data_IF_024430012322
#
_entry.id   IF_024430012322
#
_cell.length_a   1.000
_cell.length_b   1.000
_cell.length_c   1.000
_cell.angle_alpha   90.00
_cell.angle_beta   90.00
_cell.angle_gamma   90.00
#
_symmetry.space_group_name_H-M   'P 1'
#
loop_
_entity.id
_entity.type
_entity.pdbx_description
1 polymer ?
#
# COMPACT_ATOMS: atom_id res chain seq x y z
N UNK A 1 20.58 1.44 0.81
CA UNK A 1 19.41 1.62 1.94
C UNK A 1 19.00 0.69 2.82
N UNK A 2 18.73 -0.71 1.99
CA UNK A 2 18.52 -2.45 2.40
C UNK A 2 19.14 -3.08 2.25
N UNK A 3 20.43 -2.82 1.95
CA UNK A 3 22.12 -3.57 2.21
C UNK A 3 22.28 -4.38 3.14
N UNK A 4 21.56 -3.93 4.82
CA UNK A 4 21.49 -4.02 6.09
C UNK A 4 20.51 -5.41 6.04
N UNK A 5 19.66 -5.55 5.56
CA UNK A 5 18.73 -6.51 5.93
C UNK A 5 19.33 -7.70 5.45
N UNK A 6 18.57 -8.94 6.34
CA UNK A 6 18.61 -10.38 5.54
C UNK A 6 18.77 -10.83 4.23
N UNK A 7 19.31 -11.47 3.93
CA UNK A 7 19.50 -11.89 1.96
C UNK A 7 18.10 -12.27 1.24
N UNK A 8 17.15 -13.08 2.63
CA UNK A 8 15.86 -13.35 1.77
C UNK A 8 14.94 -11.65 1.91
N UNK A 9 15.18 -11.37 2.65
CA UNK A 9 14.70 -9.93 2.97
C UNK A 9 14.82 -8.53 1.74
N UNK A 10 16.17 -9.09 1.22
CA UNK A 10 16.98 -7.93 0.29
C UNK A 10 16.59 -8.42 -1.27
N UNK A 11 16.48 -9.64 -1.62
CA UNK A 11 15.30 -10.47 -2.81
C UNK A 11 14.03 -9.69 -2.80
N UNK A 12 13.72 -9.94 -1.63
CA UNK A 12 12.02 -9.97 -2.28
C UNK A 12 11.84 -7.96 -1.98
N UNK A 13 12.84 -7.19 -1.44
CA UNK A 13 12.58 -5.60 -1.61
C UNK A 13 13.19 -5.47 -3.09
N UNK A 14 14.15 -6.13 -3.78
CA UNK A 14 14.48 -6.17 -5.08
C UNK A 14 13.29 -6.42 -6.01
N UNK A 15 12.72 -7.63 -5.76
CA UNK A 15 11.78 -8.01 -6.46
C UNK A 15 10.69 -7.46 -6.66
N UNK A 16 10.02 -6.60 -5.46
CA UNK A 16 8.98 -5.86 -5.49
C UNK A 16 9.06 -4.30 -6.11
N UNK A 17 10.30 -3.95 -5.96
CA UNK A 17 11.39 -3.10 -6.83
C UNK A 17 10.84 -3.21 -8.33
N UNK A 18 10.90 -3.97 -8.74
CA UNK A 18 11.23 -4.43 -9.92
C UNK A 18 9.86 -4.81 -10.39
N UNK A 19 9.04 -5.91 -9.94
CA UNK A 19 7.47 -6.64 -10.32
C UNK A 19 6.42 -5.00 -10.28
N UNK A 20 6.29 -4.02 -8.90
CA UNK A 20 5.51 -2.92 -8.86
C UNK A 20 5.59 -2.29 -9.17
N UNK A 21 4.60 -1.25 -9.25
CA UNK A 21 4.90 0.19 -10.03
C UNK A 21 4.70 1.08 -9.03
N UNK A 22 5.44 1.02 -8.21
CA UNK A 22 5.63 2.41 -6.80
C UNK A 22 6.14 3.45 -7.26
N UNK A 23 6.99 3.38 -8.27
CA UNK A 23 7.01 5.56 -8.98
C UNK A 23 6.00 5.57 -8.99
N UNK A 24 4.63 4.94 -9.92
CA UNK A 24 3.52 5.64 -10.68
C UNK A 24 2.93 5.97 -9.36
N UNK A 25 2.65 5.16 -8.30
CA UNK A 25 1.86 5.34 -7.07
C UNK A 25 2.73 6.66 -6.60
N UNK A 26 3.84 6.95 -6.18
CA UNK A 26 4.56 7.87 -5.92
C UNK A 26 4.45 9.27 -6.12
N UNK A 27 4.43 9.42 -7.61
CA UNK A 27 4.20 10.21 -8.39
C UNK A 27 2.61 11.11 -8.33
N UNK A 28 1.83 10.47 -7.46
CA UNK A 28 0.40 10.88 -7.69
C UNK A 28 0.29 11.60 -6.48
N UNK A 29 1.23 10.95 -5.59
CA UNK A 29 0.92 11.47 -3.65
C UNK A 29 1.67 13.27 -3.96
N UNK A 30 0.74 13.70 -3.16
CA UNK A 30 0.13 15.33 -2.99
C UNK A 30 0.19 16.03 -1.76
N UNK A 31 0.57 16.93 -1.59
CA UNK A 31 1.00 17.59 -0.34
C UNK A 31 2.55 17.34 0.53
N UNK A 32 2.56 17.83 1.66
CA UNK A 32 3.62 17.45 2.16
C UNK A 32 3.87 16.26 3.55
N UNK A 33 2.28 16.13 4.12
CA UNK A 33 2.29 14.78 4.42
C UNK A 33 1.65 13.87 4.37
N UNK A 34 2.30 12.49 4.21
CA UNK A 34 1.98 11.28 3.42
C UNK A 34 1.95 10.55 4.22
N UNK A 35 0.88 9.26 4.63
CA UNK A 35 1.14 7.84 4.64
C UNK A 35 1.29 7.04 3.81
N UNK A 36 1.92 5.61 3.83
CA UNK A 36 2.18 4.50 3.75
C UNK A 36 1.55 4.04 4.37
N UNK A 37 0.12 2.92 4.19
CA UNK A 37 -0.38 2.09 5.17
C UNK A 37 0.00 0.58 4.20
N UNK A 38 0.41 -0.19 5.16
CA UNK A 38 0.72 -1.43 4.89
C UNK A 38 2.22 -1.33 4.00
N UNK A 39 3.19 -0.68 4.32
CA UNK A 39 4.65 0.31 4.14
C UNK A 39 5.40 -1.32 4.26
N UNK A 40 5.40 -2.35 4.72
CA UNK A 40 6.32 -3.73 5.01
C UNK A 40 7.43 -2.93 5.29
N UNK A 41 8.44 -2.74 4.59
CA UNK A 41 10.16 -2.96 4.31
C UNK A 41 10.23 -1.28 4.38
N UNK A 42 9.46 -0.57 3.78
CA UNK A 42 9.72 1.02 3.84
C UNK A 42 9.62 1.16 2.18
N UNK A 43 9.64 0.53 1.35
CA UNK A 43 9.96 0.59 0.02
C UNK A 43 9.54 1.89 -0.45
N UNK A 44 8.47 1.60 -0.16
CA UNK A 44 7.36 3.20 -1.13
C UNK A 44 7.79 4.52 0.23
N UNK A 45 7.70 3.90 1.18
CA UNK A 45 8.04 5.46 2.40
C UNK A 45 9.63 6.14 1.66
N UNK A 46 10.58 4.93 1.48
CA UNK A 46 12.18 5.44 0.63
C UNK A 46 11.90 6.30 -0.91
N UNK A 47 10.86 5.99 -1.56
CA UNK A 47 10.81 6.93 -2.23
C UNK A 47 10.20 8.04 -2.72
N UNK A 48 9.21 7.81 -1.97
CA UNK A 48 8.36 9.16 -1.21
C UNK A 48 9.61 10.05 -0.40
N UNK A 49 10.42 9.99 0.61
CA UNK A 49 11.00 10.64 1.69
C UNK A 49 12.22 10.98 0.52
N UNK A 50 12.92 10.16 -0.15
CA UNK A 50 13.82 10.63 -0.73
C UNK A 50 13.83 11.52 -1.92
N UNK A 51 12.45 11.16 -2.89
CA UNK A 51 12.04 11.83 -3.96
C UNK A 51 11.91 13.30 -3.81
N UNK A 52 11.64 13.75 -2.50
CA UNK A 52 10.55 14.95 -1.77
C UNK A 52 10.76 15.01 -0.63
N UNK A 53 12.28 15.27 -0.18
CA UNK A 53 13.16 15.95 1.14
C UNK A 53 12.10 17.26 2.13
N UNK A 54 11.01 17.84 1.76
CA UNK A 54 10.04 18.33 1.86
C UNK A 54 8.83 17.69 2.56
N UNK A 55 8.55 16.59 2.40
CA UNK A 55 7.68 16.16 2.85
C UNK A 55 8.10 15.08 3.99
N UNK A 56 7.03 15.22 5.05
CA UNK A 56 7.03 14.53 6.19
C UNK A 56 6.31 12.79 5.92
N UNK A 57 6.77 11.83 5.89
CA UNK A 57 6.25 10.39 5.24
C UNK A 57 6.58 9.40 6.74
N UNK A 58 4.82 9.11 6.97
CA UNK A 58 4.56 8.01 8.08
C UNK A 58 4.46 7.09 7.27
N UNK A 59 4.71 6.17 7.49
CA UNK A 59 5.13 4.40 7.35
C UNK A 59 4.16 3.66 8.70
N UNK A 60 3.20 2.55 8.24
CA UNK A 60 2.76 1.92 9.19
C UNK A 60 2.32 0.81 8.62
N UNK A 61 2.73 -0.49 9.61
CA UNK A 61 2.31 -2.31 9.09
C UNK A 61 1.96 -2.06 10.61
N UNK A 62 1.00 -3.22 10.73
CA UNK A 62 0.70 -4.21 11.88
C UNK A 62 1.68 -4.99 12.15
N UNK A 63 2.76 -5.73 11.66
CA UNK A 63 4.03 -6.76 11.55
C UNK A 63 4.81 -5.68 12.25
N UNK A 64 4.82 -6.08 13.50
CA UNK A 64 6.38 -5.20 14.28
C UNK A 64 7.35 -5.29 13.33
N UNK A 65 8.02 -6.76 12.96
CA UNK A 65 9.13 -7.19 12.53
C UNK A 65 9.26 -6.79 11.51
N UNK A 66 8.53 -6.07 10.11
CA UNK A 66 8.54 -5.33 9.06
C UNK A 66 8.64 -4.12 9.24
N UNK A 67 8.48 -3.42 10.29
CA UNK A 67 8.34 -2.04 10.78
C UNK A 67 10.40 -2.18 11.44
N UNK A 68 10.55 -3.31 11.85
CA UNK A 68 11.77 -3.27 12.65
C UNK A 68 13.00 -3.28 11.35
N UNK A 69 12.71 -4.35 10.40
CA UNK A 69 13.49 -3.88 9.23
C UNK A 69 13.66 -2.64 8.12
N UNK A 70 12.01 -1.76 8.47
CA UNK A 70 11.75 -0.40 7.79
C UNK A 70 12.86 0.26 8.80
N UNK A 71 12.57 0.41 9.56
CA UNK A 71 13.51 1.12 10.73
C UNK A 71 15.21 1.05 10.01
N UNK A 72 15.74 -0.10 10.34
CA UNK A 72 17.00 -0.12 10.11
C UNK A 72 17.24 0.38 8.01
N UNK A 73 16.47 0.34 7.41
CA UNK A 73 16.93 0.59 6.16
C UNK A 73 16.56 2.27 6.04
N UNK A 74 15.26 2.87 6.46
CA UNK A 74 15.16 4.44 6.04
C UNK A 74 15.02 5.17 6.97
N UNK A 75 14.48 4.51 8.61
CA UNK A 75 14.19 5.32 9.57
C UNK A 75 15.49 6.18 9.98
N UNK A 76 16.50 6.20 9.40
CA UNK A 76 18.02 7.20 9.43
C UNK A 76 17.66 8.84 8.74
N UNK A 77 16.31 8.60 8.00
CA UNK A 77 15.65 9.89 7.03
C UNK A 77 15.38 10.77 8.18
N UNK A 78 15.89 11.88 8.13
CA UNK A 78 14.78 12.93 8.97
C UNK A 78 13.41 13.18 8.72
N UNK A 79 13.08 12.80 7.78
CA UNK A 79 11.49 13.23 7.27
C UNK A 79 10.53 12.04 7.16
N UNK A 80 11.07 10.76 7.98
CA UNK A 80 10.11 9.53 8.02
C UNK A 80 9.93 8.97 9.45
N UNK A 81 8.87 8.72 9.63
CA UNK A 81 8.38 8.32 11.00
C UNK A 81 7.61 6.80 10.68
N UNK A 82 8.15 5.57 11.32
CA UNK A 82 8.03 4.62 11.35
C UNK A 82 7.15 3.82 12.63
N UNK A 83 5.59 3.12 12.29
CA UNK A 83 4.93 2.92 13.23
C UNK A 83 4.34 1.15 13.25
N UNK A 84 4.59 0.62 13.82
CA UNK A 84 3.88 -0.64 13.82
C UNK A 84 2.12 -0.62 14.48
N UNK A 85 1.34 -0.23 13.90
CA UNK A 85 0.05 -0.46 13.92
C UNK A 85 -1.21 -0.66 13.27
N UNK A 86 -2.31 -0.50 13.10
CA UNK A 86 -3.35 -1.12 11.95
C UNK A 86 -3.67 0.46 12.11
N UNK A 87 -4.36 0.80 10.54
CA UNK A 87 -4.95 1.97 10.03
C UNK A 87 -5.96 2.57 10.87
N UNK A 88 -6.73 1.65 11.77
CA UNK A 88 -7.67 2.10 12.50
C UNK A 88 -7.10 2.54 13.97
N UNK A 89 -6.17 1.99 14.58
CA UNK A 89 -5.72 2.72 15.77
C UNK A 89 -4.61 3.98 15.50
N UNK A 90 -4.46 4.07 13.65
CA UNK A 90 -3.80 5.51 13.66
C UNK A 90 -5.11 6.86 13.13
N UNK A 91 -5.77 6.15 12.80
CA UNK A 91 -7.05 7.23 12.52
C UNK A 91 -7.66 7.60 13.78
N UNK A 92 -7.97 6.34 14.57
CA UNK A 92 -8.79 7.17 15.75
C UNK A 92 -7.23 8.37 16.78
N UNK A 93 -5.99 8.44 16.67
CA UNK A 93 -4.88 9.04 16.86
C UNK A 93 -4.93 9.95 16.34
N UNK A 94 -5.04 10.15 14.71
CA UNK A 94 -3.85 11.49 14.11
C UNK A 94 -5.53 11.60 12.92
N UNK A 95 -6.86 12.05 13.21
CA UNK A 95 -7.82 12.41 12.20
C UNK A 95 -7.50 13.55 11.26
N UNK A 96 -7.93 13.48 10.17
CA UNK A 96 -7.48 14.74 9.32
C UNK A 96 -5.87 15.04 9.52
N UNK A 97 -5.08 14.32 9.66
CA UNK A 97 -4.00 14.62 9.40
C UNK A 97 -3.16 14.58 7.93
N UNK A 98 -3.47 14.01 6.96
CA UNK A 98 -2.55 13.46 5.88
C UNK A 98 -3.17 14.50 4.70
N UNK A 99 -2.37 14.51 3.88
CA UNK A 99 -2.92 15.35 2.62
C UNK A 99 -2.87 14.23 1.68
N UNK A 100 -1.85 13.34 1.32
CA UNK A 100 -2.19 11.77 0.90
C UNK A 100 -2.10 10.66 1.75
N UNK A 101 -3.00 9.59 1.16
CA UNK A 101 -2.77 8.22 1.85
C UNK A 101 -2.22 7.45 0.81
N UNK A 102 -1.44 6.82 0.93
CA UNK A 102 -1.31 5.25 -0.32
C UNK A 102 -1.44 4.29 0.13
N UNK A 103 -2.19 3.05 -0.28
CA UNK A 103 -2.35 1.86 -0.03
C UNK A 103 -2.37 1.06 -1.52
N UNK A 104 -0.79 0.22 -1.02
CA UNK A 104 -0.68 -0.41 -2.06
C UNK A 104 -0.11 -2.07 -1.65
N UNK A 105 -1.23 -3.10 -2.57
CA UNK A 105 -1.31 -4.16 -2.07
C UNK A 105 -1.84 -4.73 -0.83
N UNK A 106 -2.61 -4.29 -0.05
CA UNK A 106 -3.31 -4.26 0.94
C UNK A 106 -4.12 -5.09 1.09
N UNK A 107 -5.56 -4.55 0.05
CA UNK A 107 -6.95 -4.87 0.17
C UNK A 107 -6.93 -6.01 -0.01
N UNK A 108 -6.72 -6.86 -0.86
CA UNK A 108 -6.46 -8.19 -1.05
C UNK A 108 -6.03 -9.61 -0.07
N UNK A 109 -5.62 -8.77 0.92
CA UNK A 109 -5.10 -9.56 2.29
C UNK A 109 -6.22 -9.93 3.09
N UNK A 110 -7.02 -8.77 2.93
CA UNK A 110 -8.02 -8.67 3.97
C UNK A 110 -9.07 -9.28 3.39
N UNK A 111 -10.26 -9.99 4.49
CA UNK A 111 -11.67 -10.39 3.97
C UNK A 111 -12.46 -9.15 3.80
N UNK A 112 -13.26 -9.25 2.45
CA UNK A 112 -13.91 -8.19 1.96
C UNK A 112 -14.66 -7.39 3.10
N UNK A 113 -15.38 -7.79 4.00
CA UNK A 113 -16.01 -7.25 5.38
C UNK A 113 -15.27 -6.85 5.57
N UNK A 114 -13.57 -6.50 5.82
CA UNK A 114 -12.85 -5.30 6.85
C UNK A 114 -12.34 -4.70 5.60
N UNK A 115 -13.02 -4.35 4.09
CA UNK A 115 -12.58 -3.63 3.20
C UNK A 115 -13.46 -1.86 3.65
N UNK A 116 -14.49 -1.99 4.06
CA UNK A 116 -15.16 -0.63 4.55
C UNK A 116 -14.71 -0.18 5.40
N UNK A 117 -14.54 -0.29 6.55
CA UNK A 117 -14.06 -0.08 7.91
C UNK A 117 -12.49 0.39 7.62
N UNK A 118 -11.79 -0.45 6.40
CA UNK A 118 -10.29 -0.01 6.35
C UNK A 118 -10.46 1.13 5.88
N UNK A 119 -11.40 1.15 4.87
CA UNK A 119 -11.07 2.51 3.89
C UNK A 119 -11.70 3.24 4.40
N UNK A 120 -12.55 3.12 5.22
CA UNK A 120 -13.36 4.27 6.30
C UNK A 120 -12.16 5.53 6.61
N UNK A 121 -11.32 4.14 7.47
CA UNK A 121 -10.28 4.79 8.38
C UNK A 121 -9.01 5.40 7.81
N UNK A 122 -8.78 5.27 6.25
CA UNK A 122 -8.39 5.43 5.02
C UNK A 122 -8.79 7.43 5.02
N UNK A 123 -10.00 7.17 4.92
CA UNK A 123 -10.56 8.63 4.80
C UNK A 123 -10.86 9.71 6.07
N UNK A 124 -10.76 8.99 7.41
CA UNK A 124 -10.69 9.40 8.71
C UNK A 124 -9.38 10.27 8.54
N UNK A 125 -8.09 9.65 8.44
CA UNK A 125 -6.81 10.14 8.35
C UNK A 125 -6.24 11.50 7.30
N UNK A 126 -7.44 11.65 6.16
CA UNK A 126 -7.19 12.29 5.19
C UNK A 126 -7.75 13.71 5.95
N UNK A 127 -7.01 14.71 5.42
CA UNK A 127 -7.93 16.28 5.87
C UNK A 127 -8.42 16.23 4.55
N UNK A 128 -9.67 17.55 4.73
CA UNK A 128 -11.10 17.72 3.74
C UNK A 128 -10.13 18.28 2.75
N UNK A 129 -10.70 17.56 1.39
CA UNK A 129 -9.51 17.56 0.10
C UNK A 129 -8.25 16.96 -0.04
N UNK A 130 -8.05 15.64 0.60
CA UNK A 130 -6.96 14.76 1.13
C UNK A 130 -7.25 13.52 -0.03
N UNK A 131 -5.95 13.29 -0.72
CA UNK A 131 -5.69 12.42 -1.38
C UNK A 131 -5.99 10.81 -1.22
N UNK A 132 -6.79 10.18 -1.67
CA UNK A 132 -6.01 8.44 -1.53
C UNK A 132 -5.51 8.03 -2.55
N UNK A 133 -4.71 6.95 -2.75
CA UNK A 133 -3.85 6.88 -3.75
C UNK A 133 -4.00 4.67 -3.50
N UNK A 134 -4.50 4.22 -4.17
CA UNK A 134 -5.10 3.00 -3.69
C UNK A 134 -4.33 2.51 -5.23
N UNK A 135 -3.82 1.40 -4.97
CA UNK A 135 -3.05 0.25 -5.96
C UNK A 135 -3.04 -1.03 -5.30
N UNK A 136 -3.90 -1.76 -6.28
CA UNK A 136 -4.15 -3.28 -6.07
C UNK A 136 -4.14 -4.12 -7.59
N UNK A 137 -3.70 -5.58 -7.33
CA UNK A 137 -3.59 -6.29 -8.33
C UNK A 137 -5.39 -6.36 -8.64
N UNK A 138 -5.73 -6.55 -10.29
CA UNK A 138 -6.79 -6.41 -10.88
C UNK A 138 -6.91 -7.69 -11.42
N UNK A 139 -8.61 -8.44 -10.77
CA UNK A 139 -8.53 -9.51 -11.55
C UNK A 139 -9.40 -9.18 -12.89
N UNK A 140 -9.02 -9.36 -14.07
CA UNK A 140 -9.28 -8.43 -15.03
C UNK A 140 -9.44 -10.11 -15.81
N UNK A 141 -9.60 -10.95 -15.61
CA UNK A 141 -9.96 -12.31 -15.93
C UNK A 141 -8.96 -13.08 -16.82
N UNK A 142 -7.83 -12.69 -17.13
CA UNK A 142 -6.71 -13.14 -17.71
C UNK A 142 -6.34 -14.20 -17.22
N UNK A 143 -5.95 -15.21 -17.92
CA UNK A 143 -4.90 -16.38 -17.41
C UNK A 143 -2.96 -15.73 -16.61
N UNK A 144 -2.63 -14.58 -17.01
CA UNK A 144 -1.87 -14.13 -16.08
C UNK A 144 -2.50 -13.79 -14.45
N UNK A 145 -3.43 -13.39 -13.99
CA UNK A 145 -4.60 -13.37 -12.85
C UNK A 145 -4.11 -15.03 -12.20
N UNK A 146 -4.52 -15.87 -13.12
CA UNK A 146 -4.51 -17.30 -12.39
C UNK A 146 -3.10 -17.37 -11.92
N UNK A 147 -2.44 -17.51 -12.85
CA UNK A 147 -0.71 -17.57 -12.86
C UNK A 147 -0.36 -17.07 -11.28
N UNK A 148 -0.79 -15.42 -11.17
CA UNK A 148 -0.58 -14.40 -10.07
C UNK A 148 -0.59 -14.89 -8.78
N UNK A 149 -2.39 -15.48 -8.84
CA UNK A 149 -2.85 -16.15 -7.46
C UNK A 149 -2.38 -17.45 -7.38
N UNK A 150 -1.75 -18.37 -8.25
CA UNK A 150 -0.99 -19.42 -7.66
C UNK A 150 0.30 -19.20 -6.94
N UNK A 151 0.78 -18.37 -7.67
CA UNK A 151 1.92 -17.58 -6.99
C UNK A 151 1.84 -17.09 -5.88
N UNK A 152 1.25 -16.15 -5.47
CA UNK A 152 0.87 -16.16 -3.96
C UNK A 152 0.15 -16.50 -3.15
N UNK A 153 -0.30 -17.45 -3.51
CA UNK A 153 -1.07 -18.54 -2.72
C UNK A 153 -0.16 -19.32 -2.07
N UNK A 154 1.45 -19.70 -3.17
CA UNK A 154 1.99 -20.55 -2.82
C UNK A 154 2.89 -19.66 -1.96
N UNK A 155 3.59 -18.71 -2.08
CA UNK A 155 3.81 -17.70 -1.39
C UNK A 155 3.58 -17.45 0.26
N UNK A 156 2.47 -17.20 -0.05
CA UNK A 156 1.85 -17.26 1.58
C UNK A 156 1.88 -18.22 2.15
N UNK A 157 1.40 -19.15 1.88
CA UNK A 157 1.79 -20.80 2.20
C UNK A 157 2.84 -21.16 2.47
N UNK A 158 3.88 -21.04 2.12
CA UNK A 158 5.40 -21.71 2.01
C UNK A 158 5.88 -20.66 3.27
N UNK A 159 5.70 -19.11 2.81
CA UNK A 159 6.71 -17.99 3.91
C UNK A 159 6.09 -17.83 4.96
N UNK A 160 5.06 -18.51 5.50
CA UNK A 160 3.87 -17.76 6.64
C UNK A 160 3.87 -15.94 6.83
N UNK A 161 4.01 -15.29 5.87
CA UNK A 161 5.02 -13.84 6.02
C UNK A 161 3.73 -13.11 5.89
N UNK A 162 2.48 -13.14 5.90
CA UNK A 162 1.68 -12.55 5.82
C UNK A 162 0.45 -12.70 6.85
N UNK A 163 0.15 -11.92 8.20
CA UNK A 163 -1.40 -12.07 8.72
C UNK A 163 -2.99 -11.77 7.82
N UNK A 164 -2.74 -13.01 6.47
CA UNK A 164 -4.18 -12.67 6.10
C UNK A 164 -5.05 -13.24 6.66
N UNK A 165 -6.59 -12.70 7.12
CA UNK A 165 -7.26 -13.19 7.74
C UNK A 165 -8.65 -13.79 6.57
N UNK A 166 -8.16 -13.99 4.95
CA UNK A 166 -9.24 -15.10 4.35
C UNK A 166 -8.15 -15.29 3.30
N UNK A 167 -9.02 -15.68 2.27
CA UNK A 167 -8.77 -16.76 1.42
C UNK A 167 -8.05 -14.77 0.12
N UNK A 168 -6.56 -14.80 0.06
CA UNK A 168 -5.90 -14.26 -1.17
C UNK A 168 -6.70 -14.34 -2.32
N UNK A 169 -7.43 -13.29 -2.96
CA UNK A 169 -8.03 -13.05 -4.04
C UNK A 169 -7.87 -11.64 -4.45
N UNK A 170 -7.77 -11.54 -5.92
CA UNK A 170 -7.73 -10.14 -6.58
C UNK A 170 -9.38 -9.84 -6.73
N UNK A 171 -9.54 -8.27 -7.04
CA UNK A 171 -10.85 -8.09 -6.90
C UNK A 171 -10.88 -7.55 -8.34
N UNK A 172 -12.50 -7.58 -9.25
CA UNK A 172 -12.75 -6.67 -10.26
C UNK A 172 -12.49 -5.17 -10.10
N UNK A 173 -11.86 -5.02 -11.09
CA UNK A 173 -11.88 -3.48 -10.93
C UNK A 173 -13.18 -2.43 -10.70
N UNK A 174 -14.09 -3.21 -11.04
CA UNK A 174 -15.84 -2.62 -10.70
C UNK A 174 -15.94 -2.81 -9.31
N UNK A 175 -15.60 -3.90 -8.43
CA UNK A 175 -15.63 -3.98 -6.96
C UNK A 175 -14.49 -3.22 -6.66
N UNK A 176 -13.69 -3.30 -6.74
CA UNK A 176 -12.34 -1.47 -6.36
C UNK A 176 -13.51 -0.67 -5.83
N UNK A 177 -13.63 0.05 -7.28
CA UNK A 177 -14.13 1.23 -7.45
C UNK A 177 -15.53 1.69 -6.80
N UNK A 178 -16.46 0.61 -6.63
CA UNK A 178 -17.93 0.26 -5.63
C UNK A 178 -17.15 0.71 -4.04
N UNK A 179 -16.27 0.15 -3.22
CA UNK A 179 -15.76 -0.36 -2.52
C UNK A 179 -15.36 1.03 -1.98
N UNK A 180 -14.27 1.85 -2.88
CA UNK A 180 -13.97 3.02 -2.84
C UNK A 180 -15.01 4.12 -2.37
N UNK A 181 -16.17 4.10 -3.77
CA UNK A 181 -17.03 4.93 -3.39
C UNK A 181 -18.03 5.04 -2.11
N UNK A 182 -18.28 3.35 -1.72
CA UNK A 182 -19.01 3.50 -0.62
C UNK A 182 -18.37 3.55 0.56
N UNK A 183 -17.15 4.35 0.90
CA UNK A 183 -16.49 4.47 1.32
C UNK A 183 -16.30 6.17 1.79
N UNK A 184 -17.30 6.63 0.92
CA UNK A 184 -17.22 8.25 0.53
C UNK A 184 -16.23 8.85 -0.06
N UNK A 185 -15.28 8.33 -0.86
CA UNK A 185 -14.42 8.96 -1.88
C UNK A 185 -14.85 9.53 -3.47
N UNK A 186 -14.83 10.46 -3.78
CA UNK A 186 -14.12 11.15 -5.41
C UNK A 186 -13.56 10.03 -6.07
N UNK A 187 -13.77 9.35 -6.88
CA UNK A 187 -13.08 8.87 -7.77
C UNK A 187 -12.57 9.87 -8.76
N UNK A 188 -10.91 10.40 -8.74
CA UNK A 188 -10.65 11.44 -9.84
C UNK A 188 -10.38 10.85 -11.12
N UNK A 189 -9.56 9.58 -10.79
CA UNK A 189 -8.58 8.69 -12.11
C UNK A 189 -8.70 7.11 -11.79
N UNK A 190 -8.88 6.59 -12.43
CA UNK A 190 -8.43 4.66 -12.75
C UNK A 190 -7.49 4.41 -13.60
N UNK A 191 -6.51 4.02 -13.25
CA UNK A 191 -5.15 3.48 -14.16
C UNK A 191 -4.86 2.46 -14.26
N UNK A 192 -4.89 1.77 -15.36
CA UNK A 192 -4.85 0.70 -15.18
C UNK A 192 -2.84 0.59 -15.09
N UNK A 193 -1.96 -0.14 -14.88
CA UNK A 193 -0.70 -0.03 -14.78
C UNK A 193 0.13 -1.60 -15.00
N UNK A 194 -0.90 -2.09 -16.15
CA UNK A 194 -0.43 -3.82 -16.42
C UNK A 194 0.80 -3.53 -17.43
N UNK A 195 1.27 -3.18 -18.20
CA UNK A 195 2.28 -2.28 -18.80
C UNK A 195 3.50 -2.67 -18.54
N UNK A 196 4.20 -3.47 -19.08
CA UNK A 196 5.54 -4.46 -18.25
C UNK A 196 5.85 -5.18 -16.65
N UNK A 197 4.06 -5.42 -16.24
CA UNK A 197 4.47 -6.36 -15.34
C UNK A 197 3.74 -7.51 -15.41
N UNK A 198 4.53 -8.37 -15.06
CA UNK A 198 3.56 -9.84 -14.91
C UNK A 198 2.37 -9.82 -14.58
N UNK A 199 1.64 -9.08 -13.19
CA UNK A 199 0.60 -9.31 -13.01
C UNK A 199 -0.34 -8.17 -13.31
N UNK A 200 -1.54 -7.70 -13.84
CA UNK A 200 -2.41 -6.75 -14.02
C UNK A 200 -2.37 -5.96 -13.24
N UNK A 201 -2.29 -4.70 -12.89
CA UNK A 201 -2.33 -3.53 -11.76
C UNK A 201 -3.22 -2.54 -12.42
N UNK A 202 -4.28 -2.09 -10.77
CA UNK A 202 -4.87 -0.95 -10.70
C UNK A 202 -4.29 0.18 -10.12
N UNK A 203 -4.27 1.34 -10.75
CA UNK A 203 -4.76 2.39 -9.49
C UNK A 203 -5.60 3.07 -9.64
N UNK A 204 -5.98 3.48 -8.19
CA UNK A 204 -6.98 4.78 -8.33
C UNK A 204 -7.09 5.83 -7.57
N UNK A 205 -6.96 6.70 -7.80
CA UNK A 205 -6.74 8.11 -6.88
C UNK A 205 -8.42 8.54 -7.06
N UNK A 206 -8.17 9.17 -5.62
CA UNK A 206 -9.52 9.80 -5.00
C UNK A 206 -9.54 10.74 -3.95
N UNK A 207 -10.44 11.80 -4.20
CA UNK A 207 -10.25 12.66 -2.89
C UNK A 207 -11.31 12.11 -1.34
N UNK A 208 -10.95 12.75 -0.68
CA UNK A 208 -11.86 13.14 0.19
C UNK A 208 -13.33 13.49 0.15
#
# INVERSE_FOLDING_TARGET
MFDGLPLKERLFVRGRLATAPLEALASRAEGARMLDVGCGHGVLVALLAVGFPSRHVVGIDPDERKIEWARASVGRLANVELRACTIEVLAAERPAEFDTVLVADVLYLLAAAAWRPFLAAARALLRPGGRLVLKEAEDDGSWRVKKALFQEQLMVRMLRRTHSSGAVGFAPRSTLEAAVRAAGFAIEDVVPLARGYSTPHLMIVARR
#
